data_IF_343750642346
#
_entry.id   IF_343750642346
#
_cell.length_a   1.000
_cell.length_b   1.000
_cell.length_c   1.000
_cell.angle_alpha   90.00
_cell.angle_beta   90.00
_cell.angle_gamma   90.00
#
_symmetry.space_group_name_H-M   'P 1'
#
loop_
_entity.id
_entity.type
_entity.pdbx_description
1 polymer ?
#
# COMPACT_ATOMS: atom_id res chain seq x y z
N UNK A 1 -38.01 -39.81 -60.96
CA UNK A 1 -38.49 -39.00 -60.21
C UNK A 1 -38.59 -38.78 -58.71
N UNK A 2 -37.78 -38.19 -58.36
CA UNK A 2 -38.51 -37.04 -57.91
C UNK A 2 -39.38 -37.38 -56.95
N UNK A 3 -39.12 -36.63 -55.24
CA UNK A 3 -39.03 -35.84 -54.97
C UNK A 3 -38.35 -35.38 -53.50
N UNK A 4 -37.41 -34.53 -53.47
CA UNK A 4 -37.32 -33.93 -51.89
C UNK A 4 -38.34 -33.32 -51.35
N UNK A 5 -38.48 -32.39 -50.50
CA UNK A 5 -37.71 -32.82 -48.61
C UNK A 5 -38.78 -32.19 -47.59
N UNK A 6 -38.61 -32.46 -46.69
CA UNK A 6 -39.04 -31.45 -45.30
C UNK A 6 -37.85 -31.23 -44.76
N UNK A 7 -37.55 -30.16 -44.69
CA UNK A 7 -36.79 -28.69 -43.59
C UNK A 7 -37.15 -28.45 -41.97
N UNK A 8 -36.55 -28.41 -41.07
CA UNK A 8 -36.63 -28.12 -39.99
C UNK A 8 -35.62 -27.62 -39.62
N UNK A 9 -34.60 -26.46 -39.58
CA UNK A 9 -33.77 -26.21 -39.20
C UNK A 9 -34.36 -25.70 -37.91
N UNK A 10 -33.58 -25.56 -36.36
CA UNK A 10 -33.44 -24.40 -35.84
C UNK A 10 -31.75 -24.23 -35.73
N UNK A 11 -31.88 -22.92 -35.43
CA UNK A 11 -30.53 -22.15 -35.32
C UNK A 11 -29.45 -22.49 -34.13
N UNK A 12 -28.61 -22.94 -35.02
CA UNK A 12 -26.91 -22.87 -34.33
C UNK A 12 -26.67 -21.85 -33.21
N UNK A 13 -27.25 -21.94 -32.55
CA UNK A 13 -27.19 -20.93 -31.51
C UNK A 13 -25.64 -20.83 -30.99
N UNK A 14 -24.90 -19.60 -31.26
CA UNK A 14 -23.37 -19.38 -31.12
C UNK A 14 -23.19 -18.95 -29.58
N UNK A 15 -23.15 -20.00 -28.64
CA UNK A 15 -22.88 -19.89 -27.54
C UNK A 15 -21.34 -19.47 -27.42
N UNK A 16 -21.09 -18.41 -27.68
CA UNK A 16 -19.82 -17.81 -27.45
C UNK A 16 -20.05 -17.58 -25.58
N UNK A 17 -19.61 -18.51 -25.29
CA UNK A 17 -19.34 -19.26 -23.32
C UNK A 17 -18.13 -17.80 -23.30
N UNK A 18 -18.59 -17.16 -22.68
CA UNK A 18 -17.22 -16.19 -22.12
C UNK A 18 -16.46 -16.90 -20.92
N UNK A 19 -14.71 -17.64 -21.73
CA UNK A 19 -14.14 -17.82 -20.91
C UNK A 19 -14.02 -16.62 -19.12
N UNK A 20 -15.26 -16.69 -18.81
CA UNK A 20 -14.88 -16.62 -17.44
C UNK A 20 -14.45 -17.17 -16.31
N UNK A 21 -12.46 -17.33 -16.72
CA UNK A 21 -11.87 -18.20 -15.73
C UNK A 21 -11.54 -17.13 -14.58
N UNK A 22 -12.42 -17.90 -13.72
CA UNK A 22 -12.81 -17.74 -12.14
C UNK A 22 -11.39 -16.71 -11.93
N UNK A 23 -11.21 -15.39 -10.95
CA UNK A 23 -11.69 -15.49 -9.97
C UNK A 23 -10.62 -16.45 -9.15
N UNK A 24 -9.79 -16.89 -9.45
CA UNK A 24 -8.55 -17.77 -8.88
C UNK A 24 -8.00 -16.01 -8.34
N UNK A 25 -8.55 -15.86 -6.85
CA UNK A 25 -7.97 -15.13 -5.47
C UNK A 25 -6.87 -16.30 -5.41
N UNK A 26 -5.88 -16.60 -6.25
CA UNK A 26 -4.58 -16.95 -5.86
C UNK A 26 -4.23 -15.50 -4.83
N UNK A 27 -4.56 -15.65 -3.56
CA UNK A 27 -3.74 -14.75 -2.81
C UNK A 27 -2.44 -14.80 -3.23
N UNK A 28 -1.36 -14.73 -3.35
CA UNK A 28 0.45 -14.95 -3.43
C UNK A 28 0.34 -15.11 -2.05
N UNK A 29 0.47 -16.40 -1.31
CA UNK A 29 0.76 -16.74 -0.15
C UNK A 29 2.12 -16.33 -0.51
N UNK A 30 2.31 -15.18 0.28
CA UNK A 30 3.71 -14.71 0.27
C UNK A 30 4.47 -15.73 1.27
N UNK A 31 5.39 -16.38 0.80
CA UNK A 31 5.99 -17.36 1.87
C UNK A 31 6.78 -16.33 3.72
N UNK A 32 6.12 -16.22 4.33
CA UNK A 32 6.46 -14.81 5.31
C UNK A 32 5.42 -14.30 6.14
N UNK A 33 4.10 -14.66 5.68
CA UNK A 33 2.98 -14.04 6.58
C UNK A 33 3.08 -14.11 7.81
N UNK A 34 3.87 -14.89 9.27
CA UNK A 34 4.14 -14.84 9.64
C UNK A 34 5.07 -13.44 10.68
N UNK A 35 5.41 -12.98 9.94
CA UNK A 35 6.50 -11.66 9.69
C UNK A 35 5.68 -10.42 9.48
N UNK A 36 4.29 -10.28 8.69
CA UNK A 36 3.92 -9.32 8.38
C UNK A 36 3.00 -8.57 9.76
N UNK A 37 2.93 -8.92 11.01
CA UNK A 37 2.20 -8.24 11.87
C UNK A 37 3.17 -7.95 12.55
N UNK A 38 4.30 -8.24 12.55
CA UNK A 38 5.56 -7.82 12.67
C UNK A 38 6.32 -6.17 11.99
N UNK A 39 5.94 -6.66 10.39
CA UNK A 39 5.94 -5.34 9.61
C UNK A 39 5.13 -4.14 9.77
N UNK A 40 3.94 -4.47 9.70
CA UNK A 40 2.69 -3.29 10.14
C UNK A 40 2.81 -2.95 11.44
N UNK A 41 3.26 -3.43 12.87
CA UNK A 41 3.56 -3.24 13.97
C UNK A 41 4.48 -2.19 13.84
N UNK A 42 5.86 -1.82 13.20
CA UNK A 42 6.62 -1.72 13.14
C UNK A 42 6.55 -0.22 12.29
N UNK A 43 5.79 -0.23 11.01
CA UNK A 43 4.89 0.81 10.81
C UNK A 43 4.16 1.97 11.40
N UNK A 44 3.35 1.25 11.80
CA UNK A 44 2.19 1.78 12.95
C UNK A 44 2.60 2.57 14.14
N UNK A 45 4.24 2.33 14.00
CA UNK A 45 5.05 3.13 15.48
C UNK A 45 5.97 4.14 14.67
N UNK A 46 6.70 3.55 13.50
CA UNK A 46 7.86 4.29 12.93
C UNK A 46 7.38 4.94 11.36
N UNK A 47 6.56 5.33 11.42
CA UNK A 47 5.58 5.85 10.01
C UNK A 47 6.24 7.10 10.07
N UNK A 48 6.73 8.31 9.34
CA UNK A 48 7.00 9.35 9.27
C UNK A 48 6.05 10.31 9.44
N UNK A 49 4.75 9.87 8.85
CA UNK A 49 3.67 10.24 8.15
C UNK A 49 2.75 10.23 9.42
N UNK A 50 2.69 9.29 10.45
CA UNK A 50 1.88 8.92 11.37
C UNK A 50 2.23 9.21 12.72
N UNK A 51 3.70 9.62 12.26
CA UNK A 51 4.47 10.27 13.85
C UNK A 51 4.34 11.64 13.28
N UNK A 52 4.60 12.46 12.62
CA UNK A 52 4.14 13.40 12.60
C UNK A 52 2.58 13.72 12.75
N UNK A 53 1.64 13.19 12.03
CA UNK A 53 0.09 13.32 12.69
C UNK A 53 0.06 12.92 13.76
N UNK A 54 0.82 12.15 14.90
CA UNK A 54 0.06 11.79 16.06
C UNK A 54 0.90 12.62 16.74
N UNK A 55 1.72 13.10 16.52
CA UNK A 55 2.25 14.82 17.26
C UNK A 55 1.59 16.02 17.31
N UNK A 56 0.68 16.32 16.22
CA UNK A 56 -0.63 16.62 16.26
C UNK A 56 -1.12 16.97 17.17
N UNK A 57 -1.93 15.45 17.04
CA UNK A 57 -2.86 14.73 18.06
C UNK A 57 -2.62 14.99 19.36
N UNK A 58 -1.37 14.70 19.77
CA UNK A 58 -0.91 14.92 21.10
C UNK A 58 -0.85 16.01 21.49
N UNK A 59 -0.41 16.88 20.59
CA UNK A 59 -0.77 18.83 21.03
C UNK A 59 -1.84 19.05 21.14
N UNK A 60 -2.83 18.73 20.06
CA UNK A 60 -4.34 19.27 20.80
C UNK A 60 -5.05 18.44 21.87
N UNK A 61 -4.63 17.15 22.44
CA UNK A 61 -4.58 16.84 23.68
C UNK A 61 -4.36 17.51 24.94
N UNK A 62 -3.21 18.17 24.30
CA UNK A 62 -2.61 19.43 25.67
C UNK A 62 -3.36 20.63 25.69
N UNK A 63 -3.35 21.10 24.43
CA UNK A 63 -4.50 22.52 24.07
C UNK A 63 -5.83 22.90 25.38
N UNK A 64 -5.59 23.29 26.41
CA UNK A 64 -6.59 23.35 27.14
C UNK A 64 -7.93 24.33 26.63
N UNK A 65 -8.81 23.63 26.41
CA UNK A 65 -10.64 24.50 26.06
C UNK A 65 -11.06 24.95 26.99
N UNK A 66 -10.68 25.86 27.78
CA UNK A 66 -11.00 27.48 27.19
C UNK A 66 -10.74 28.31 27.89
N UNK A 67 -10.87 29.32 26.91
CA UNK A 67 -10.47 30.47 26.98
C UNK A 67 -11.43 31.52 27.59
N UNK A 68 -11.21 32.70 28.74
CA UNK A 68 -11.83 33.13 29.33
C UNK A 68 -11.21 34.80 28.52
N UNK A 69 -12.88 35.20 28.39
CA UNK A 69 -12.56 36.78 28.13
C UNK A 69 -12.79 37.99 28.82
N UNK A 70 -11.81 38.82 29.94
CA UNK A 70 -12.24 39.93 30.15
C UNK A 70 -12.32 41.25 29.70
N UNK A 71 -13.90 41.82 29.74
CA UNK A 71 -13.18 42.85 28.85
C UNK A 71 -13.76 44.02 29.85
N UNK A 72 -12.99 45.18 30.23
CA UNK A 72 -13.26 46.09 31.30
C UNK A 72 -14.13 47.38 29.94
N UNK A 73 -14.73 47.85 30.02
CA UNK A 73 -15.44 49.30 29.62
C UNK A 73 -15.47 50.10 30.71
N UNK A 74 -14.98 51.00 30.13
CA UNK A 74 -15.49 52.59 30.52
C UNK A 74 -16.04 53.36 30.01
N UNK A 75 -17.35 54.07 29.72
CA UNK A 75 -17.93 55.06 29.49
C UNK A 75 -18.09 56.04 30.01
N UNK A 76 -18.01 57.57 29.50
CA UNK A 76 -17.77 58.83 29.86
C UNK A 76 -18.68 59.61 28.79
N UNK A 77 -20.25 58.67 27.96
CA UNK A 77 -21.01 59.85 27.61
C UNK A 77 -21.63 60.96 28.35
N UNK A 78 -20.91 62.15 28.23
CA UNK A 78 -21.68 63.45 28.67
C UNK A 78 -23.18 64.01 27.93
N UNK A 79 -23.95 63.00 27.94
CA UNK A 79 -25.25 63.30 27.63
C UNK A 79 -26.06 64.63 28.28
N UNK A 80 -25.57 65.77 27.98
CA UNK A 80 -25.84 66.99 28.58
C UNK A 80 -27.88 67.30 29.00
N UNK A 81 -28.69 66.12 28.39
CA UNK A 81 -30.29 66.51 28.13
C UNK A 81 -31.14 65.93 29.45
N UNK A 82 -30.37 65.29 29.69
CA UNK A 82 -31.94 64.39 30.99
C UNK A 82 -30.81 64.14 32.25
N UNK A 83 -30.63 64.69 33.02
CA UNK A 83 -30.68 64.55 34.45
C UNK A 83 -30.10 62.97 35.43
N UNK A 84 -29.44 62.10 34.45
CA UNK A 84 -29.39 60.85 35.19
C UNK A 84 -28.03 59.52 34.33
N UNK A 85 -27.38 60.35 33.72
CA UNK A 85 -26.04 60.30 32.94
C UNK A 85 -24.71 60.45 33.83
N UNK A 86 -24.60 59.13 34.34
CA UNK A 86 -23.21 59.34 35.28
C UNK A 86 -22.55 58.40 34.86
N UNK A 87 -20.89 58.17 35.23
CA UNK A 87 -19.70 57.22 34.83
C UNK A 87 -20.37 56.10 34.52
N UNK A 88 -19.81 54.85 33.60
CA UNK A 88 -20.34 53.59 33.62
C UNK A 88 -18.93 53.07 33.43
N UNK A 89 -18.59 52.32 34.59
CA UNK A 89 -17.62 50.99 34.53
C UNK A 89 -18.32 49.79 34.39
N UNK A 90 -18.35 48.73 33.18
CA UNK A 90 -18.28 47.59 33.23
C UNK A 90 -17.29 46.39 33.04
N UNK A 91 -17.40 45.59 34.17
CA UNK A 91 -16.83 44.30 34.07
C UNK A 91 -17.06 43.26 33.41
N UNK A 92 -16.97 42.50 32.38
CA UNK A 92 -17.61 41.72 31.71
C UNK A 92 -16.40 40.37 31.88
N UNK A 93 -17.11 39.13 32.62
CA UNK A 93 -16.13 38.09 32.05
C UNK A 93 -17.13 37.21 31.74
N UNK A 94 -16.50 36.51 30.61
CA UNK A 94 -17.33 35.56 30.11
C UNK A 94 -16.59 33.66 30.15
N UNK A 95 -16.35 33.38 31.05
CA UNK A 95 -16.50 32.06 31.31
C UNK A 95 -16.97 31.03 30.46
N UNK A 96 -16.84 30.71 29.63
CA UNK A 96 -17.85 29.23 28.38
C UNK A 96 -18.01 27.80 29.49
N UNK A 97 -19.48 27.84 29.75
CA UNK A 97 -19.47 26.11 30.00
C UNK A 97 -19.69 25.75 28.76
N UNK A 98 -18.73 24.83 28.96
CA UNK A 98 -18.57 23.38 28.03
C UNK A 98 -18.90 23.40 26.71
N UNK A 99 -17.64 24.59 26.02
CA UNK A 99 -17.80 24.04 24.19
C UNK A 99 -17.79 22.90 23.63
N UNK A 100 -18.84 22.56 23.20
CA UNK A 100 -19.13 21.56 22.45
C UNK A 100 -18.34 21.12 21.03
N UNK A 101 -18.05 22.06 20.60
CA UNK A 101 -17.48 22.70 18.77
C UNK A 101 -15.84 22.33 19.07
N UNK A 102 -15.13 22.75 20.15
CA UNK A 102 -13.84 22.04 20.80
C UNK A 102 -13.36 20.56 20.90
N UNK A 103 -14.42 20.15 21.21
CA UNK A 103 -14.68 18.65 21.48
C UNK A 103 -15.33 18.18 20.18
N UNK A 104 -16.14 18.34 19.54
CA UNK A 104 -16.35 18.11 18.10
C UNK A 104 -14.98 18.32 16.97
N UNK A 105 -14.47 19.31 17.35
CA UNK A 105 -12.81 19.18 16.43
C UNK A 105 -11.85 18.41 16.83
N UNK A 106 -11.68 18.11 18.54
CA UNK A 106 -11.07 16.99 18.72
C UNK A 106 -11.28 15.55 18.44
N UNK A 107 -12.66 15.74 18.37
CA UNK A 107 -13.04 14.00 18.16
C UNK A 107 -12.60 13.88 16.43
N UNK A 108 -13.08 15.14 15.44
CA UNK A 108 -12.86 15.34 13.74
C UNK A 108 -11.56 14.95 13.78
N UNK A 109 -10.69 15.28 14.66
CA UNK A 109 -8.83 14.89 14.57
C UNK A 109 -8.48 13.65 14.80
N UNK A 110 -9.10 13.28 15.72
CA UNK A 110 -8.99 11.59 16.47
C UNK A 110 -9.13 10.45 15.17
N UNK A 111 -10.77 10.79 14.35
CA UNK A 111 -11.46 10.43 13.92
C UNK A 111 -10.36 10.11 12.56
N UNK A 112 -9.66 11.29 12.00
CA UNK A 112 -8.96 11.13 11.06
C UNK A 112 -7.75 10.88 11.25
N UNK A 113 -7.30 10.79 12.51
CA UNK A 113 -5.74 9.98 12.70
C UNK A 113 -6.06 8.73 12.67
N UNK A 114 -6.87 7.65 13.09
CA UNK A 114 -7.50 6.56 12.98
C UNK A 114 -7.75 6.16 11.27
N UNK A 115 -8.05 6.76 10.75
CA UNK A 115 -8.55 6.74 9.38
C UNK A 115 -7.31 6.81 8.71
N UNK A 116 -6.49 7.84 8.31
CA UNK A 116 -4.92 7.85 8.07
C UNK A 116 -4.03 6.66 8.60
N UNK A 117 -4.02 5.49 9.81
CA UNK A 117 -3.21 4.45 10.59
C UNK A 117 -3.96 3.67 9.49
N UNK A 118 -5.26 3.28 9.32
CA UNK A 118 -5.99 2.61 8.41
C UNK A 118 -5.54 2.50 7.22
N UNK A 119 -5.99 3.69 6.03
CA UNK A 119 -5.42 3.74 5.05
C UNK A 119 -3.85 3.80 4.85
N UNK A 120 -2.85 3.60 5.70
CA UNK A 120 -1.04 3.66 5.77
C UNK A 120 -1.55 2.21 5.74
N UNK A 121 -2.43 1.24 6.81
CA UNK A 121 -2.08 0.26 6.74
C UNK A 121 -2.09 -0.75 5.75
N UNK A 122 -3.30 -0.46 5.24
CA UNK A 122 -3.65 -0.55 3.77
C UNK A 122 -2.84 -0.72 2.39
N UNK A 123 -2.43 0.49 2.48
CA UNK A 123 -1.37 0.64 1.49
C UNK A 123 -0.45 -0.09 1.58
N UNK A 124 0.44 -0.34 3.01
CA UNK A 124 1.13 -1.13 2.81
C UNK A 124 0.99 -2.68 2.27
N UNK A 125 -0.21 -3.36 2.82
CA UNK A 125 -0.87 -4.33 2.19
C UNK A 125 -0.61 -4.80 0.67
N UNK A 126 -0.78 -3.64 0.38
CA UNK A 126 -0.91 -3.83 -1.16
C UNK A 126 0.25 -3.72 -2.02
N UNK A 127 1.23 -2.42 -0.98
CA UNK A 127 2.92 -2.97 -1.71
C UNK A 127 3.35 -4.34 -1.59
N UNK A 128 2.78 -4.79 -0.39
CA UNK A 128 3.43 -6.18 -0.20
C UNK A 128 3.06 -7.02 -0.68
N UNK A 129 1.62 -7.56 -1.43
CA UNK A 129 1.44 -8.45 -2.32
C UNK A 129 1.90 -7.92 -3.56
N UNK A 130 2.36 -6.63 -3.76
CA UNK A 130 3.75 -6.52 -5.56
C UNK A 130 4.40 -6.73 -5.21
N UNK A 131 5.06 -6.90 -3.66
CA UNK A 131 6.30 -7.26 -3.57
C UNK A 131 6.17 -9.38 -3.47
N UNK A 132 5.36 -9.84 -2.68
CA UNK A 132 5.03 -11.45 -3.23
C UNK A 132 5.02 -12.02 -4.53
N UNK A 133 3.94 -10.78 -5.03
CA UNK A 133 4.19 -11.33 -7.12
C UNK A 133 5.34 -11.30 -7.59
N UNK A 134 5.88 -10.27 -7.18
CA UNK A 134 7.32 -10.07 -7.68
C UNK A 134 8.29 -11.39 -7.37
N UNK A 135 8.31 -11.88 -6.18
CA UNK A 135 8.93 -12.56 -5.07
C UNK A 135 8.92 -14.02 -5.99
N UNK A 136 7.28 -14.55 -6.47
CA UNK A 136 7.20 -15.49 -7.03
C UNK A 136 7.56 -15.76 -8.58
N UNK A 137 7.62 -14.10 -9.26
CA UNK A 137 8.13 -14.67 -10.65
C UNK A 137 9.45 -14.60 -10.48
N UNK A 138 10.16 -14.30 -9.93
CA UNK A 138 11.71 -14.62 -9.58
C UNK A 138 12.02 -16.15 -9.34
N UNK A 139 10.86 -16.89 -8.44
CA UNK A 139 11.31 -18.06 -8.43
C UNK A 139 11.06 -18.64 -9.64
N UNK A 140 9.81 -18.62 -10.30
CA UNK A 140 9.53 -18.83 -11.73
C UNK A 140 10.41 -18.78 -12.61
N UNK A 141 11.30 -17.37 -12.84
CA UNK A 141 12.71 -17.23 -13.24
C UNK A 141 13.30 -18.04 -13.55
N UNK A 142 13.89 -18.69 -12.01
CA UNK A 142 15.08 -19.15 -11.86
C UNK A 142 14.94 -20.63 -12.18
N UNK A 143 13.31 -21.68 -11.66
CA UNK A 143 12.80 -22.72 -12.29
C UNK A 143 13.23 -22.97 -13.72
N UNK A 144 13.04 -21.50 -14.49
CA UNK A 144 12.61 -21.49 -16.16
C UNK A 144 14.09 -21.66 -16.65
N UNK A 145 14.86 -20.88 -15.61
CA UNK A 145 17.02 -21.55 -15.48
C UNK A 145 17.31 -22.55 -15.50
N UNK A 146 16.64 -23.04 -14.14
CA UNK A 146 17.48 -24.76 -14.28
C UNK A 146 16.93 -25.29 -15.15
N UNK A 147 15.75 -25.12 -15.73
CA UNK A 147 15.39 -26.27 -16.77
C UNK A 147 16.05 -25.93 -17.88
N UNK A 148 16.66 -24.74 -18.57
CA UNK A 148 17.08 -24.31 -19.43
C UNK A 148 18.76 -24.82 -19.00
N UNK A 149 18.86 -25.15 -17.90
CA UNK A 149 20.70 -25.64 -18.01
C UNK A 149 20.34 -27.06 -17.79
N UNK A 150 19.67 -27.52 -17.93
CA UNK A 150 19.64 -29.22 -17.67
C UNK A 150 19.32 -29.84 -19.37
N UNK A 151 18.50 -28.61 -19.85
CA UNK A 151 18.35 -28.92 -21.44
C UNK A 151 19.74 -28.91 -22.11
N UNK A 152 20.27 -27.85 -22.02
CA UNK A 152 21.92 -27.32 -22.43
C UNK A 152 22.30 -28.85 -22.20
N UNK A 153 22.60 -29.05 -20.82
CA UNK A 153 23.24 -30.36 -20.00
C UNK A 153 22.88 -31.62 -21.19
N UNK A 154 21.74 -31.86 -21.28
CA UNK A 154 20.99 -33.05 -22.50
C UNK A 154 21.79 -32.72 -23.72
N UNK A 155 21.78 -31.98 -24.59
CA UNK A 155 21.61 -31.46 -26.10
C UNK A 155 23.57 -31.58 -25.91
N UNK A 156 23.82 -31.27 -24.96
CA UNK A 156 25.35 -31.39 -24.93
C UNK A 156 25.90 -32.87 -25.01
N UNK A 157 25.57 -33.79 -24.54
CA UNK A 157 25.65 -34.98 -24.63
C UNK A 157 25.39 -35.93 -25.93
N UNK A 158 24.00 -35.38 -26.63
CA UNK A 158 23.76 -35.81 -27.58
C UNK A 158 24.72 -35.36 -28.72
N UNK A 159 25.29 -34.73 -28.76
CA UNK A 159 26.20 -33.65 -29.70
C UNK A 159 27.41 -34.48 -28.87
N UNK A 160 28.12 -34.99 -28.46
CA UNK A 160 29.00 -35.19 -27.70
C UNK A 160 29.20 -37.00 -28.20
N UNK A 161 27.62 -37.81 -28.32
CA UNK A 161 27.29 -38.68 -29.29
C UNK A 161 27.47 -38.47 -30.96
N UNK A 162 26.79 -37.61 -31.42
CA UNK A 162 27.33 -37.36 -32.99
C UNK A 162 25.66 -37.79 -33.38
N UNK A 163 25.04 -37.43 -32.30
CA UNK A 163 23.27 -37.52 -32.71
C UNK A 163 22.72 -35.92 -32.96
N UNK A 164 23.58 -35.31 -32.63
CA UNK A 164 22.73 -33.72 -32.99
C UNK A 164 24.07 -33.41 -33.63
N UNK A 165 23.32 -31.76 -34.67
CA UNK A 165 25.09 -31.04 -34.94
C UNK A 165 25.16 -30.18 -34.02
N UNK A 166 26.60 -29.77 -33.87
CA UNK A 166 26.81 -28.41 -32.74
C UNK A 166 26.22 -27.21 -32.82
N UNK A 167 25.51 -27.19 -33.60
CA UNK A 167 24.68 -25.65 -34.01
C UNK A 167 23.65 -25.69 -32.78
N UNK A 168 23.13 -26.64 -32.66
CA UNK A 168 22.35 -26.65 -31.78
C UNK A 168 22.72 -26.53 -30.54
N UNK A 169 23.44 -26.17 -29.96
CA UNK A 169 23.62 -25.96 -28.50
C UNK A 169 23.86 -24.06 -28.31
N UNK A 170 23.96 -23.74 -29.62
CA UNK A 170 23.65 -22.14 -29.07
C UNK A 170 22.06 -21.73 -29.42
N UNK A 171 21.28 -22.15 -29.60
CA UNK A 171 20.14 -21.81 -29.44
C UNK A 171 19.64 -21.90 -28.17
N UNK A 172 20.14 -23.17 -27.20
CA UNK A 172 19.99 -23.24 -25.73
C UNK A 172 21.11 -22.23 -24.83
N UNK A 173 22.16 -22.22 -25.59
CA UNK A 173 22.71 -21.27 -24.43
C UNK A 173 22.53 -19.78 -24.38
N UNK A 174 21.86 -18.86 -25.84
CA UNK A 174 21.58 -18.24 -25.90
C UNK A 174 20.07 -18.20 -24.65
N UNK A 175 19.41 -19.12 -25.15
CA UNK A 175 18.13 -18.97 -23.91
C UNK A 175 18.31 -19.06 -22.55
N UNK A 176 19.59 -20.04 -21.65
CA UNK A 176 20.09 -20.01 -20.97
C UNK A 176 20.52 -18.68 -20.51
N UNK A 177 21.16 -17.66 -21.49
CA UNK A 177 21.82 -16.26 -21.19
C UNK A 177 20.62 -15.72 -20.73
N UNK A 178 19.53 -15.35 -21.95
CA UNK A 178 18.70 -14.53 -21.70
C UNK A 178 17.60 -14.83 -20.40
N UNK A 179 17.36 -16.37 -19.91
CA UNK A 179 16.68 -16.66 -18.70
C UNK A 179 17.65 -16.04 -17.07
N UNK A 180 19.16 -16.12 -17.37
CA UNK A 180 19.85 -15.36 -16.21
C UNK A 180 19.79 -13.73 -16.35
N UNK A 181 19.72 -12.77 -17.53
CA UNK A 181 19.47 -11.46 -17.56
C UNK A 181 18.22 -11.25 -17.07
N UNK A 182 17.10 -12.12 -17.30
CA UNK A 182 16.06 -11.86 -16.81
C UNK A 182 16.00 -12.13 -15.24
N UNK A 183 16.26 -13.13 -14.43
CA UNK A 183 16.59 -13.54 -13.44
C UNK A 183 17.35 -12.39 -12.24
N UNK A 184 18.38 -11.60 -13.04
CA UNK A 184 19.30 -10.76 -12.39
C UNK A 184 18.39 -9.30 -12.65
N UNK A 185 17.84 -9.11 -13.73
CA UNK A 185 16.82 -7.98 -13.24
C UNK A 185 15.98 -7.88 -12.36
N UNK A 186 15.34 -9.29 -12.41
CA UNK A 186 13.96 -9.59 -11.02
C UNK A 186 14.48 -9.45 -10.08
N UNK A 187 15.68 -9.96 -9.67
CA UNK A 187 16.58 -9.55 -8.31
C UNK A 187 16.53 -8.07 -7.88
N UNK A 188 17.39 -7.79 -9.21
CA UNK A 188 17.62 -5.87 -9.00
C UNK A 188 16.61 -5.04 -8.46
N UNK A 189 15.45 -5.66 -9.20
CA UNK A 189 13.67 -4.79 -8.93
C UNK A 189 13.29 -5.60 -7.96
N UNK A 190 13.06 -6.53 -7.19
CA UNK A 190 12.81 -6.56 -5.83
C UNK A 190 13.91 -6.01 -4.83
N UNK A 191 14.87 -6.17 -4.86
CA UNK A 191 15.84 -4.99 -3.51
C UNK A 191 15.41 -3.91 -3.50
N UNK A 192 15.40 -3.09 -5.08
CA UNK A 192 15.19 -1.75 -5.58
C UNK A 192 13.76 -1.45 -4.62
N UNK A 193 12.74 -2.46 -4.94
CA UNK A 193 11.75 -2.10 -4.35
C UNK A 193 11.36 -2.35 -2.84
N UNK A 194 11.99 -3.87 -2.22
CA UNK A 194 12.01 -3.94 -0.76
C UNK A 194 12.74 -2.42 -0.10
N UNK A 195 13.95 -1.79 -0.47
CA UNK A 195 14.60 -0.70 0.35
C UNK A 195 13.59 0.32 -0.54
N UNK A 196 13.04 0.64 -1.11
CA UNK A 196 12.04 1.98 -1.43
C UNK A 196 11.04 1.91 -0.56
N UNK A 197 10.41 1.00 -0.13
CA UNK A 197 9.10 0.49 0.55
C UNK A 197 9.69 0.36 1.93
N UNK A 198 11.07 0.21 2.33
CA UNK A 198 11.53 -0.03 3.66
C UNK A 198 12.04 1.93 3.76
N UNK A 199 12.44 2.50 3.58
CA UNK A 199 12.25 3.83 3.13
C UNK A 199 11.22 4.65 3.17
N UNK A 200 9.82 4.50 2.64
CA UNK A 200 8.51 5.24 2.79
C UNK A 200 7.76 4.75 3.79
N UNK A 201 7.85 3.36 4.46
CA UNK A 201 7.28 3.35 5.76
C UNK A 201 8.11 3.18 6.86
N UNK A 202 9.31 3.01 7.14
CA UNK A 202 10.27 2.79 7.63
C UNK A 202 10.81 3.70 8.62
N UNK A 203 10.80 5.36 8.14
CA UNK A 203 10.91 6.16 8.97
C UNK A 203 12.80 5.96 8.97
N UNK A 204 13.06 6.36 10.55
CA UNK A 204 14.45 5.54 11.01
C UNK A 204 14.66 4.32 11.41
N UNK A 205 13.79 3.48 11.35
CA UNK A 205 13.67 2.14 11.39
C UNK A 205 13.89 0.94 10.21
N UNK A 206 13.64 2.17 9.15
CA UNK A 206 13.84 1.57 7.43
C UNK A 206 15.00 0.34 7.48
N UNK A 207 16.33 0.01 8.14
CA UNK A 207 16.42 -0.60 8.19
C UNK A 207 16.29 -2.04 8.65
N UNK A 208 15.76 -1.93 9.71
CA UNK A 208 14.75 -3.09 10.59
C UNK A 208 13.75 -3.43 9.17
N UNK A 209 12.70 -2.68 8.92
CA UNK A 209 11.98 -2.75 7.98
C UNK A 209 12.49 -3.80 6.83
N UNK A 210 13.49 -2.80 5.99
CA UNK A 210 13.63 -3.89 5.01
C UNK A 210 14.05 -5.02 5.58
N UNK A 211 15.08 -5.43 6.34
CA UNK A 211 15.42 -6.89 6.56
C UNK A 211 13.80 -7.81 7.26
N UNK A 212 12.95 -7.13 7.46
CA UNK A 212 11.66 -8.19 7.64
C UNK A 212 10.79 -8.01 6.32
N UNK A 213 11.28 -7.39 5.44
CA UNK A 213 10.97 -6.84 4.00
C UNK A 213 11.43 -8.63 2.93
N UNK A 214 12.64 -8.59 3.48
CA UNK A 214 13.61 -9.62 2.74
C UNK A 214 13.48 -10.66 3.46
N UNK A 215 12.99 -11.05 4.38
CA UNK A 215 12.98 -12.32 5.07
C UNK A 215 11.72 -13.15 4.57
N UNK A 216 10.64 -12.12 4.43
CA UNK A 216 9.31 -12.77 4.05
C UNK A 216 8.85 -12.99 2.51
N UNK A 217 10.11 -12.62 1.73
CA UNK A 217 10.65 -12.71 -0.14
C UNK A 217 11.25 -13.26 -0.44
N UNK A 218 12.37 -13.90 0.23
CA UNK A 218 13.17 -15.03 0.17
C UNK A 218 12.83 -16.18 -0.76
#
# INVERSE_FOLDING_TARGET
MSVLPCRCRPALLLVVLPIVGAGACARAECPGSARLDEALRLVGVANPVLVAAGAVVQESRKSRDWTAVLTIGYDSNETYETGAAGARAAVNVQIPLFDNQARVAKAKEHAAFTAQQDATATAFIGDIQTLCELASQRTGLDTMRSLTKDRLEYRQERVNQGLDPADRLWQEAEALQSHEHQLRAAESKLDALRLTLARRYGGEEWPRLQALLTAMTR
#
